data_IF_379283223326
#
_entry.id   IF_379283223326
#
_cell.length_a   1.000
_cell.length_b   1.000
_cell.length_c   1.000
_cell.angle_alpha   90.00
_cell.angle_beta   90.00
_cell.angle_gamma   90.00
#
_symmetry.space_group_name_H-M   'P 1'
#
loop_
_entity.id
_entity.type
_entity.pdbx_description
1 polymer ?
#
# COMPACT_ATOMS: atom_id res chain seq x y z
N UNK A 1 3.82 20.15 22.85
CA UNK A 1 3.23 20.65 21.23
C UNK A 1 4.77 19.89 20.47
N UNK A 2 3.91 19.06 19.21
CA UNK A 2 5.03 18.75 18.20
C UNK A 2 5.51 20.05 17.10
N UNK A 3 6.94 20.07 17.19
CA UNK A 3 7.19 21.14 16.34
C UNK A 3 6.97 20.68 14.94
N UNK A 4 6.25 21.78 14.24
CA UNK A 4 5.14 21.30 12.49
C UNK A 4 6.71 22.01 11.78
N UNK A 5 6.97 20.59 11.05
CA UNK A 5 8.19 20.77 10.32
C UNK A 5 7.30 21.68 9.07
N UNK A 6 8.41 22.26 8.99
CA UNK A 6 8.97 23.69 8.08
C UNK A 6 9.07 23.12 6.42
N UNK A 7 8.32 23.29 5.57
CA UNK A 7 8.66 22.85 4.08
C UNK A 7 8.49 23.75 3.21
N UNK A 8 8.96 23.17 2.07
CA UNK A 8 8.65 24.72 0.92
C UNK A 8 7.53 24.40 0.40
N UNK A 9 6.62 25.77 -0.01
CA UNK A 9 5.57 25.47 -0.62
C UNK A 9 6.00 25.18 -1.84
N UNK A 10 5.40 24.05 -2.56
CA UNK A 10 5.28 23.52 -4.04
C UNK A 10 5.12 24.18 -5.37
N UNK A 11 4.54 25.40 -4.88
CA UNK A 11 4.12 26.35 -6.20
C UNK A 11 5.12 27.80 -5.67
N UNK A 12 4.98 28.36 -4.72
CA UNK A 12 5.60 29.83 -4.55
C UNK A 12 7.13 29.62 -3.83
N UNK A 13 7.46 28.57 -3.44
CA UNK A 13 8.61 27.90 -2.51
C UNK A 13 8.80 28.85 -1.55
N UNK A 14 8.04 29.36 -0.82
CA UNK A 14 7.58 29.82 0.43
C UNK A 14 7.55 28.99 1.72
N UNK A 15 8.31 29.09 2.96
CA UNK A 15 8.43 28.28 3.82
C UNK A 15 6.50 28.11 4.46
N UNK A 16 6.20 26.95 4.19
CA UNK A 16 5.13 26.53 4.47
C UNK A 16 4.78 25.16 5.68
N UNK A 17 4.15 24.82 6.36
CA UNK A 17 3.65 23.38 6.86
C UNK A 17 2.37 22.53 6.37
N UNK A 18 2.99 21.29 6.75
CA UNK A 18 2.03 20.13 6.06
C UNK A 18 0.58 20.40 6.70
N UNK A 19 0.27 21.00 7.81
CA UNK A 19 -1.42 21.82 7.91
C UNK A 19 -1.81 22.23 7.30
N UNK A 20 -0.69 23.24 6.85
CA UNK A 20 -1.34 24.71 6.24
C UNK A 20 -1.13 24.06 4.41
N UNK A 21 -0.61 22.78 3.80
CA UNK A 21 -0.97 22.91 3.02
C UNK A 21 -1.81 21.53 2.66
N UNK A 22 -2.31 21.28 3.88
CA UNK A 22 -3.48 19.73 3.51
C UNK A 22 -4.90 20.95 3.22
N UNK A 23 -4.66 22.06 4.30
CA UNK A 23 -5.98 22.66 4.52
C UNK A 23 -5.88 24.09 2.83
N UNK A 24 -5.03 23.86 2.21
CA UNK A 24 -4.79 24.27 0.69
C UNK A 24 -5.37 23.33 -0.41
N UNK A 25 -4.61 22.10 -0.18
CA UNK A 25 -4.44 21.34 -1.21
C UNK A 25 -5.81 20.27 -0.80
N UNK A 26 -6.36 20.60 -0.07
CA UNK A 26 -7.71 19.45 0.34
C UNK A 26 -7.04 17.83 0.39
N UNK A 27 -5.58 17.65 0.10
CA UNK A 27 -4.79 16.78 0.61
C UNK A 27 -4.88 15.98 2.19
N UNK A 28 -5.11 14.83 2.74
CA UNK A 28 -4.68 14.72 4.02
C UNK A 28 -3.28 14.90 4.12
N UNK A 29 -2.94 15.40 5.82
CA UNK A 29 -1.82 15.68 6.20
C UNK A 29 -0.98 14.52 6.15
N UNK A 30 -1.12 13.02 6.30
CA UNK A 30 -0.44 12.09 6.57
C UNK A 30 0.08 11.47 4.95
N UNK A 31 -1.14 11.84 4.19
CA UNK A 31 -0.72 11.54 2.64
C UNK A 31 0.62 12.35 2.12
N UNK A 32 0.56 13.81 2.27
CA UNK A 32 1.84 15.13 2.07
C UNK A 32 2.54 14.16 2.87
N UNK A 33 2.46 13.80 4.03
CA UNK A 33 4.10 13.59 4.79
C UNK A 33 4.49 11.69 4.16
N UNK A 34 4.20 11.05 3.71
CA UNK A 34 3.99 10.36 2.93
C UNK A 34 5.13 10.18 1.87
N UNK A 35 4.58 11.43 0.86
CA UNK A 35 4.79 11.94 -0.29
C UNK A 35 5.82 12.62 -0.28
N UNK A 36 6.28 13.45 0.87
CA UNK A 36 7.35 14.02 0.74
C UNK A 36 8.28 13.31 1.64
N UNK A 37 8.57 12.42 2.43
CA UNK A 37 9.45 11.65 3.28
C UNK A 37 9.82 9.79 2.52
N UNK A 38 8.90 9.56 2.02
CA UNK A 38 8.95 8.48 1.03
C UNK A 38 9.37 8.16 0.06
N UNK A 39 8.19 9.27 -1.05
CA UNK A 39 8.51 9.30 -2.44
C UNK A 39 9.47 10.28 -2.69
N UNK A 40 9.71 11.48 -1.74
CA UNK A 40 10.60 12.30 -1.99
C UNK A 40 10.16 13.51 -2.72
N UNK A 41 9.10 13.82 -2.81
CA UNK A 41 8.34 14.56 -3.64
C UNK A 41 8.32 15.67 -3.06
N UNK A 42 8.58 17.17 -3.41
CA UNK A 42 8.86 18.15 -2.96
C UNK A 42 8.14 19.52 -4.03
N UNK A 43 7.91 18.73 -5.14
CA UNK A 43 7.74 20.21 -6.27
C UNK A 43 6.03 19.52 -6.28
N UNK A 44 5.41 20.67 -7.55
CA UNK A 44 4.38 20.36 -7.54
C UNK A 44 3.67 18.82 -7.77
N UNK A 45 4.49 17.38 -7.92
CA UNK A 45 3.72 16.60 -7.27
C UNK A 45 3.48 15.96 -6.30
N UNK A 46 3.77 17.17 -5.34
CA UNK A 46 3.66 17.01 -3.79
C UNK A 46 2.11 17.11 -3.82
N UNK A 47 1.55 18.02 -4.47
CA UNK A 47 0.36 18.26 -4.48
C UNK A 47 -0.77 18.02 -5.65
N UNK A 48 -0.44 17.73 -6.30
CA UNK A 48 -0.82 17.15 -7.81
C UNK A 48 -1.52 15.41 -7.38
N UNK A 49 -2.97 15.38 -7.39
CA UNK A 49 -3.48 14.17 -7.68
C UNK A 49 -2.71 13.61 -8.19
N UNK A 50 -2.54 12.32 -7.29
CA UNK A 50 -1.50 11.12 -7.75
C UNK A 50 -1.87 10.78 -8.92
N UNK A 51 -0.80 10.66 -10.36
CA UNK A 51 -1.16 10.47 -11.39
C UNK A 51 -1.01 8.84 -11.88
N UNK A 52 -1.34 8.82 -10.99
CA UNK A 52 -1.47 6.74 -11.00
C UNK A 52 -2.26 5.90 -10.27
N UNK A 53 -2.90 4.45 -10.28
CA UNK A 53 -3.32 4.39 -8.92
C UNK A 53 -2.78 3.79 -8.17
N UNK A 54 -2.22 4.57 -7.43
CA UNK A 54 -1.39 4.48 -6.17
C UNK A 54 -2.56 3.88 -4.86
N UNK A 55 -3.20 3.61 -4.94
CA UNK A 55 -4.60 2.71 -4.58
C UNK A 55 -4.05 1.28 -4.74
N UNK A 56 -3.00 0.39 -4.73
CA UNK A 56 -2.84 -0.83 -4.20
C UNK A 56 -3.62 -1.15 -2.85
N UNK A 57 -4.49 -0.80 -2.59
CA UNK A 57 -4.99 -1.68 -1.33
C UNK A 57 -4.61 -3.03 -1.86
N UNK A 58 -3.67 -3.42 -0.76
CA UNK A 58 -3.47 -4.95 -0.93
C UNK A 58 -5.21 -5.46 -0.22
N UNK A 59 -5.70 -6.00 -1.41
CA UNK A 59 -7.03 -6.62 -1.17
C UNK A 59 -6.63 -7.65 -0.52
N UNK A 60 -6.94 -7.26 0.97
CA UNK A 60 -6.77 -8.35 1.99
C UNK A 60 -7.62 -9.54 1.53
N UNK A 61 -7.03 -10.48 1.08
CA UNK A 61 -7.15 -11.80 0.05
C UNK A 61 -8.53 -12.00 0.98
N UNK A 62 -9.85 -11.75 -0.55
CA UNK A 62 -10.95 -12.51 0.67
C UNK A 62 -11.37 -13.82 0.98
N UNK A 63 -11.86 -14.47 2.08
CA UNK A 63 -11.95 -15.81 1.81
C UNK A 63 -11.77 -16.48 1.13
N UNK A 64 -13.10 -16.05 -0.30
CA UNK A 64 -13.08 -16.53 -1.48
C UNK A 64 -11.78 -16.48 -2.24
N UNK A 65 -11.29 -15.64 -2.17
CA UNK A 65 -9.42 -15.46 -2.89
C UNK A 65 -8.63 -16.48 -2.32
N UNK A 66 -8.59 -16.64 -1.14
CA UNK A 66 -8.13 -17.90 -0.25
C UNK A 66 -7.80 -19.57 -0.70
N UNK A 67 -9.37 -19.73 -0.88
CA UNK A 67 -10.04 -20.49 -1.23
C UNK A 67 -9.23 -21.31 -2.62
N UNK A 68 -9.54 -20.35 -3.96
CA UNK A 68 -9.46 -20.56 -4.96
C UNK A 68 -7.98 -20.51 -4.83
N UNK A 69 -7.28 -19.78 -4.20
CA UNK A 69 -5.90 -20.17 -4.56
C UNK A 69 -5.44 -21.39 -3.97
N UNK A 70 -5.91 -21.80 -2.30
CA UNK A 70 -6.03 -23.36 -2.02
C UNK A 70 -5.67 -24.36 -2.92
N UNK A 71 -7.45 -24.27 -3.65
CA UNK A 71 -7.79 -25.66 -4.68
C UNK A 71 -6.55 -25.35 -6.06
N UNK A 72 -6.36 -24.45 -6.27
CA UNK A 72 -5.24 -24.31 -7.67
C UNK A 72 -3.52 -24.93 -7.26
N UNK A 73 -3.59 -24.50 -5.64
CA UNK A 73 -2.31 -25.18 -5.28
C UNK A 73 -2.44 -26.64 -4.98
N UNK A 74 -3.80 -27.62 -4.57
CA UNK A 74 -3.88 -28.44 -4.59
C UNK A 74 -3.90 -29.31 -5.66
N UNK A 75 -4.68 -28.82 -6.76
CA UNK A 75 -4.96 -29.34 -8.01
C UNK A 75 -3.23 -29.34 -8.87
N UNK A 76 -2.53 -28.73 -8.84
CA UNK A 76 -0.94 -28.45 -9.23
C UNK A 76 0.22 -29.30 -8.38
N UNK A 77 -0.49 -29.69 -6.95
CA UNK A 77 0.69 -30.69 -6.37
C UNK A 77 0.04 -31.95 -6.51
N UNK A 78 -1.37 -32.31 -6.91
CA UNK A 78 -2.42 -33.68 -7.43
C UNK A 78 -1.41 -33.75 -9.06
N UNK A 79 -1.42 -33.32 -9.84
CA UNK A 79 -0.85 -33.34 -11.15
C UNK A 79 0.69 -33.27 -10.64
N UNK A 80 1.06 -32.99 -9.95
CA UNK A 80 2.88 -33.27 -9.96
C UNK A 80 3.59 -34.73 -9.62
N UNK A 81 4.26 -35.40 -10.20
CA UNK A 81 4.38 -36.60 -9.69
C UNK A 81 5.35 -37.12 -8.62
N UNK A 82 5.99 -36.30 -7.57
CA UNK A 82 6.55 -36.04 -6.84
C UNK A 82 5.89 -35.19 -5.92
N UNK A 83 5.50 -35.77 -4.87
CA UNK A 83 4.16 -35.25 -3.94
C UNK A 83 4.99 -34.20 -2.77
N UNK A 84 5.79 -33.31 -3.28
CA UNK A 84 6.62 -32.75 -2.51
C UNK A 84 5.35 -31.10 -2.71
N UNK A 85 4.77 -31.15 -1.20
CA UNK A 85 3.58 -30.23 -0.53
C UNK A 85 4.52 -28.86 -0.66
N UNK A 86 3.74 -28.27 -1.37
CA UNK A 86 4.25 -26.71 -1.09
C UNK A 86 4.33 -26.30 0.11
N UNK A 87 5.22 -25.40 0.58
CA UNK A 87 4.77 -24.89 2.34
C UNK A 87 4.28 -24.26 2.69
N UNK A 88 3.41 -23.76 1.43
CA UNK A 88 2.33 -22.90 1.60
C UNK A 88 0.81 -24.12 2.07
N UNK A 89 0.61 -24.90 1.12
CA UNK A 89 -0.50 -25.99 1.03
C UNK A 89 -0.93 -26.30 2.77
N UNK A 90 0.38 -26.88 3.22
CA UNK A 90 0.76 -27.20 4.54
C UNK A 90 0.13 -26.21 5.47
N UNK A 91 0.85 -25.11 5.52
CA UNK A 91 0.88 -23.62 6.22
C UNK A 91 -0.74 -23.39 6.31
N UNK A 92 -1.53 -23.37 5.35
CA UNK A 92 -2.99 -23.18 4.74
C UNK A 92 -3.79 -24.05 5.32
N UNK A 93 -3.77 -25.58 5.39
CA UNK A 93 -4.48 -26.56 6.25
C UNK A 93 -4.51 -26.58 7.70
N UNK A 94 -2.84 -26.18 8.30
CA UNK A 94 -2.80 -26.73 9.83
C UNK A 94 -3.65 -25.18 10.08
N UNK A 95 -4.05 -24.14 9.40
CA UNK A 95 -4.50 -23.20 9.97
C UNK A 95 -6.12 -23.03 9.99
N UNK A 96 -6.46 -24.11 9.43
CA UNK A 96 -7.92 -24.73 9.55
C UNK A 96 -8.58 -23.73 8.76
N UNK A 97 -7.93 -23.43 7.44
CA UNK A 97 -8.80 -23.01 6.25
C UNK A 97 -9.63 -24.01 5.45
N UNK A 98 -10.78 -24.58 6.48
CA UNK A 98 -11.84 -25.28 5.79
C UNK A 98 -12.78 -24.60 5.79
#
# INVERSE_FOLDING_TARGET
MSASTIIDHPLTGEPTTFPDLARFSGIAKDTLKYRYHQLNQRGAELIEPPTGNHNKRTKTASRADRVRKFQRDLNAWLASPAGRLSTHLFRDFRRGAA
#
